data_IF_322994046480
#
_entry.id   IF_322994046480
#
_cell.length_a   1.000
_cell.length_b   1.000
_cell.length_c   1.000
_cell.angle_alpha   90.00
_cell.angle_beta   90.00
_cell.angle_gamma   90.00
#
_symmetry.space_group_name_H-M   'P 1'
#
loop_
_entity.id
_entity.type
_entity.pdbx_description
1 polymer ?
#
# COMPACT_ATOMS: atom_id res chain seq x y z
N UNK A 1 3.90 -26.62 -17.11
CA UNK A 1 5.39 -25.50 -16.90
C UNK A 1 6.16 -25.25 -15.75
N UNK A 2 6.87 -24.92 -15.29
CA UNK A 2 7.29 -24.21 -14.22
C UNK A 2 8.39 -22.55 -14.56
N UNK A 3 7.72 -22.00 -15.58
CA UNK A 3 8.22 -20.87 -15.74
C UNK A 3 7.20 -19.98 -15.64
N UNK A 4 7.49 -18.96 -14.78
CA UNK A 4 6.11 -17.54 -14.49
C UNK A 4 6.18 -16.65 -15.84
N UNK A 5 4.97 -16.94 -16.47
CA UNK A 5 4.87 -15.88 -17.68
C UNK A 5 3.79 -14.65 -17.49
N UNK A 6 3.84 -13.88 -18.09
CA UNK A 6 3.25 -12.30 -17.75
C UNK A 6 2.03 -12.58 -18.47
N UNK A 7 0.50 -12.92 -18.01
CA UNK A 7 -0.39 -12.95 -18.59
C UNK A 7 -0.84 -11.80 -19.40
N UNK A 8 -0.25 -10.87 -20.04
CA UNK A 8 -0.31 -9.58 -20.97
C UNK A 8 0.31 -9.71 -21.88
N UNK A 9 -0.02 -9.15 -23.03
CA UNK A 9 1.34 -8.86 -23.96
C UNK A 9 1.15 -6.68 -23.69
N UNK A 10 2.51 -6.36 -24.23
CA UNK A 10 3.07 -4.94 -23.94
C UNK A 10 3.02 -4.27 -25.56
N UNK A 11 1.82 -3.28 -25.21
CA UNK A 11 1.73 -2.44 -26.64
C UNK A 11 1.94 -1.11 -26.45
N UNK A 12 2.19 -0.35 -25.54
CA UNK A 12 2.73 0.91 -25.19
C UNK A 12 4.05 0.95 -24.68
N UNK A 13 5.00 1.33 -25.00
CA UNK A 13 6.63 1.06 -24.71
C UNK A 13 6.75 2.90 -23.75
N UNK A 14 7.36 2.93 -22.78
CA UNK A 14 7.93 4.01 -22.25
C UNK A 14 9.62 3.90 -22.43
N UNK A 15 10.23 4.91 -23.15
CA UNK A 15 11.61 4.49 -23.27
C UNK A 15 12.26 5.11 -21.73
N UNK A 16 13.53 3.92 -21.13
CA UNK A 16 13.72 4.03 -20.05
C UNK A 16 15.46 5.07 -20.53
N UNK A 17 15.37 6.00 -19.54
CA UNK A 17 16.88 6.51 -19.46
C UNK A 17 17.84 5.78 -18.81
N UNK A 18 19.03 5.35 -19.18
CA UNK A 18 20.59 5.48 -18.79
C UNK A 18 20.99 6.47 -18.26
N UNK A 19 21.78 6.33 -17.08
CA UNK A 19 22.07 7.14 -16.10
C UNK A 19 23.81 6.95 -15.96
N UNK A 20 25.05 7.80 -15.70
CA UNK A 20 26.08 6.91 -15.17
C UNK A 20 25.85 6.91 -13.58
N UNK A 21 26.41 6.62 -13.05
CA UNK A 21 26.91 7.02 -11.54
C UNK A 21 27.43 8.27 -11.41
N UNK A 22 28.08 8.43 -11.88
CA UNK A 22 28.70 10.48 -11.67
C UNK A 22 27.23 11.08 -11.57
N UNK A 23 26.48 11.01 -12.71
CA UNK A 23 25.13 11.43 -12.92
C UNK A 23 24.41 11.13 -11.43
N UNK A 24 24.35 10.16 -11.74
CA UNK A 24 23.31 9.92 -10.29
C UNK A 24 23.39 10.55 -9.19
N UNK A 25 25.01 10.27 -9.17
CA UNK A 25 25.45 11.39 -7.26
C UNK A 25 24.90 12.65 -7.63
N UNK A 26 25.19 13.48 -8.69
CA UNK A 26 24.80 15.01 -9.04
C UNK A 26 23.30 15.15 -8.79
N UNK A 27 22.31 14.48 -8.94
CA UNK A 27 20.81 14.32 -9.12
C UNK A 27 20.69 13.74 -7.21
N UNK A 28 21.41 13.28 -6.81
CA UNK A 28 21.15 13.12 -5.09
C UNK A 28 21.81 13.96 -4.47
N UNK A 29 22.89 14.83 -4.38
CA UNK A 29 23.15 16.03 -3.73
C UNK A 29 22.63 17.24 -4.58
N UNK A 30 21.75 17.51 -5.31
CA UNK A 30 20.12 18.42 -5.86
C UNK A 30 18.98 17.86 -5.35
N UNK A 31 19.13 17.11 -5.35
CA UNK A 31 17.75 16.85 -4.56
C UNK A 31 17.86 16.50 -2.86
N UNK A 32 19.00 16.85 -2.60
CA UNK A 32 19.53 16.87 -0.98
C UNK A 32 19.29 15.44 -0.47
N UNK A 33 19.77 14.49 -1.50
CA UNK A 33 19.61 13.19 -0.54
C UNK A 33 18.28 12.61 -0.35
N UNK A 34 17.04 13.24 -0.85
CA UNK A 34 16.01 12.77 -1.26
C UNK A 34 15.34 12.33 -1.59
N UNK A 35 15.08 10.58 -2.21
CA UNK A 35 14.42 10.03 -3.75
C UNK A 35 13.39 10.35 -4.03
N UNK A 36 12.45 11.70 -3.53
CA UNK A 36 11.20 11.87 -3.70
C UNK A 36 11.15 13.26 -4.58
N UNK A 37 12.36 14.00 -4.50
CA UNK A 37 12.90 14.44 -4.98
C UNK A 37 13.85 14.37 -6.55
N UNK A 38 13.86 13.30 -6.62
CA UNK A 38 14.84 13.25 -7.83
C UNK A 38 13.58 12.67 -8.86
N UNK A 39 13.81 13.92 -10.25
CA UNK A 39 13.12 13.37 -11.43
C UNK A 39 13.04 11.89 -11.90
N UNK A 40 11.41 11.67 -11.72
CA UNK A 40 10.98 10.17 -12.83
C UNK A 40 11.79 10.01 -14.23
N UNK A 41 12.06 11.34 -15.42
CA UNK A 41 13.30 10.93 -15.90
C UNK A 41 14.63 10.53 -16.06
N UNK A 42 15.29 10.95 -14.70
CA UNK A 42 16.67 10.20 -13.75
C UNK A 42 16.13 9.33 -13.42
N UNK A 43 15.11 8.20 -13.41
CA UNK A 43 14.71 6.77 -12.93
C UNK A 43 15.24 5.94 -13.77
N UNK A 44 15.94 5.02 -13.47
CA UNK A 44 16.26 3.55 -14.20
C UNK A 44 15.00 2.74 -13.95
N UNK A 45 14.69 2.17 -12.88
CA UNK A 45 13.65 1.58 -12.21
C UNK A 45 12.95 1.89 -10.80
N UNK A 46 12.02 2.23 -11.09
CA UNK A 46 10.74 2.84 -10.14
C UNK A 46 10.16 2.31 -9.05
N UNK A 47 10.87 2.13 -7.68
CA UNK A 47 10.14 0.90 -7.44
C UNK A 47 9.27 1.44 -5.64
N UNK A 48 9.36 2.99 -5.94
CA UNK A 48 9.19 4.01 -5.08
C UNK A 48 7.31 3.49 -4.53
N UNK A 49 6.73 3.15 -5.39
CA UNK A 49 5.15 3.02 -5.00
C UNK A 49 4.81 2.22 -6.56
N UNK A 50 3.74 1.59 -5.66
CA UNK A 50 2.76 0.77 -6.54
C UNK A 50 1.30 1.02 -6.71
N UNK A 51 1.33 2.83 -6.76
CA UNK A 51 0.10 3.44 -6.23
C UNK A 51 0.24 4.46 -7.89
N UNK A 52 -0.88 4.31 -8.41
CA UNK A 52 -0.95 5.31 -9.41
C UNK A 52 -0.02 5.01 -10.31
N UNK A 53 1.07 3.84 -10.59
CA UNK A 53 1.97 3.46 -11.39
C UNK A 53 1.91 2.32 -12.80
N UNK A 54 0.60 1.69 -12.56
CA UNK A 54 -0.04 0.55 -13.29
C UNK A 54 0.12 1.02 -14.74
N UNK A 55 0.25 0.09 -15.73
CA UNK A 55 -0.17 0.17 -16.78
C UNK A 55 -1.61 -0.12 -16.99
N UNK A 56 -2.35 0.60 -17.36
CA UNK A 56 -3.76 0.13 -17.80
C UNK A 56 -3.91 -0.96 -19.25
N UNK A 57 -5.13 -1.81 -18.93
CA UNK A 57 -5.46 -2.15 -20.25
C UNK A 57 -5.84 -1.33 -21.41
N UNK A 58 -6.19 -2.47 -22.42
CA UNK A 58 -6.92 -1.94 -23.96
C UNK A 58 -8.20 -1.67 -23.54
N UNK A 59 -9.01 -2.73 -22.76
CA UNK A 59 -10.37 -2.32 -22.57
C UNK A 59 -10.76 -1.18 -20.94
N UNK A 60 -9.62 -0.65 -20.84
CA UNK A 60 -9.55 0.41 -19.64
C UNK A 60 -9.45 1.68 -20.49
N UNK A 61 -8.30 1.61 -21.22
CA UNK A 61 -8.06 2.66 -22.12
C UNK A 61 -9.85 2.82 -23.20
N UNK A 62 -10.33 1.95 -24.03
CA UNK A 62 -11.01 1.88 -24.67
C UNK A 62 -12.80 2.47 -23.72
N UNK A 63 -12.46 2.26 -22.46
CA UNK A 63 -13.40 2.52 -21.76
C UNK A 63 -13.65 4.07 -21.29
N UNK A 64 -12.68 4.62 -20.91
CA UNK A 64 -11.84 6.05 -20.58
C UNK A 64 -12.66 6.88 -22.29
N UNK A 65 -12.22 6.01 -23.43
CA UNK A 65 -12.96 6.78 -24.06
C UNK A 65 -14.48 6.89 -24.50
N UNK A 66 -14.98 6.18 -23.80
CA UNK A 66 -16.58 6.30 -23.42
C UNK A 66 -16.80 7.24 -22.59
N UNK A 67 -16.36 7.45 -21.85
CA UNK A 67 -16.15 8.58 -20.26
C UNK A 67 -16.95 10.03 -20.66
N UNK A 68 -18.24 10.44 -19.97
CA UNK A 68 -19.39 11.09 -20.65
C UNK A 68 -18.54 12.06 -19.70
N UNK A 69 -18.26 13.31 -19.61
CA UNK A 69 -17.89 14.55 -18.90
C UNK A 69 -19.21 15.48 -18.30
N UNK A 70 -20.06 14.55 -17.60
CA UNK A 70 -21.04 15.82 -17.21
C UNK A 70 -21.15 15.94 -15.47
N UNK A 71 -21.48 17.05 -15.19
CA UNK A 71 -20.88 17.81 -13.35
C UNK A 71 -22.08 16.75 -12.67
N UNK A 72 -23.29 16.60 -13.02
CA UNK A 72 -24.24 15.50 -12.09
C UNK A 72 -24.38 14.50 -13.35
N UNK A 73 -24.94 13.27 -12.38
CA UNK A 73 -25.75 12.27 -12.46
C UNK A 73 -25.11 11.66 -14.28
N UNK A 74 -23.65 11.52 -14.18
CA UNK A 74 -22.97 10.90 -15.48
C UNK A 74 -23.09 9.25 -15.19
N UNK A 75 -23.42 8.70 -16.86
CA UNK A 75 -23.31 7.33 -16.92
C UNK A 75 -22.49 6.69 -16.39
N UNK A 76 -21.36 7.14 -16.68
CA UNK A 76 -19.66 6.95 -16.13
C UNK A 76 -19.58 6.66 -14.64
N UNK A 77 -20.44 7.86 -13.81
CA UNK A 77 -20.74 7.33 -12.39
C UNK A 77 -21.66 5.87 -12.03
N UNK A 78 -22.57 6.02 -12.88
CA UNK A 78 -23.67 4.55 -12.58
C UNK A 78 -22.90 3.79 -13.00
N UNK A 79 -22.31 3.46 -14.27
CA UNK A 79 -20.82 1.96 -14.05
C UNK A 79 -20.14 1.75 -13.02
N UNK A 80 -19.39 2.99 -12.75
CA UNK A 80 -18.12 2.40 -11.62
C UNK A 80 -19.20 1.98 -10.86
N UNK A 81 -20.49 3.07 -9.80
CA UNK A 81 -21.12 2.76 -8.67
C UNK A 81 -21.84 1.12 -9.03
N UNK A 82 -22.09 0.37 -9.86
CA UNK A 82 -22.51 -0.78 -10.62
C UNK A 82 -21.24 -1.71 -10.22
N UNK A 83 -20.16 -1.24 -10.67
CA UNK A 83 -19.01 -2.37 -10.58
C UNK A 83 -18.57 -2.41 -8.81
N UNK A 84 -18.68 -1.14 -7.92
CA UNK A 84 -18.21 -1.38 -6.82
C UNK A 84 -19.16 -1.86 -6.12
N UNK A 85 -20.26 -1.87 -5.80
CA UNK A 85 -21.30 -2.37 -5.31
C UNK A 85 -21.56 -4.28 -5.41
N UNK A 86 -21.34 -4.37 -7.37
CA UNK A 86 -21.59 -5.64 -7.44
C UNK A 86 -20.17 -6.57 -6.94
N UNK A 87 -19.05 -5.80 -6.86
CA UNK A 87 -18.13 -6.34 -5.81
C UNK A 87 -17.49 -6.38 -4.10
N UNK A 88 -18.71 -5.37 -3.86
CA UNK A 88 -18.58 -4.54 -2.37
C UNK A 88 -19.88 -5.41 -1.62
N UNK A 89 -20.85 -5.02 -2.38
CA UNK A 89 -22.03 -5.73 -1.42
C UNK A 89 -22.45 -4.22 -0.86
N UNK A 90 -21.61 -2.69 -1.10
CA UNK A 90 -21.90 -1.69 0.10
C UNK A 90 -23.70 -0.99 -0.43
N UNK A 91 -24.04 -0.40 0.57
CA UNK A 91 -25.16 0.70 -0.07
C UNK A 91 -24.40 2.06 -0.70
N UNK A 92 -23.86 2.41 -0.46
CA UNK A 92 -23.53 3.47 -0.42
C UNK A 92 -22.40 3.73 -0.77
N UNK A 93 -22.06 4.41 -1.98
CA UNK A 93 -20.25 4.41 -2.79
C UNK A 93 -20.18 5.78 -2.72
N UNK A 94 -19.28 6.31 -2.44
CA UNK A 94 -18.78 7.52 -2.46
C UNK A 94 -17.60 7.59 -3.16
N UNK A 95 -17.13 7.91 -4.36
CA UNK A 95 -16.04 8.83 -5.14
C UNK A 95 -15.02 9.71 -4.20
N UNK A 96 -14.04 9.61 -4.66
CA UNK A 96 -12.92 10.53 -4.68
C UNK A 96 -11.85 10.26 -5.11
N UNK A 97 -11.14 11.93 -5.39
CA UNK A 97 -9.70 11.24 -6.14
C UNK A 97 -8.97 10.60 -5.83
N UNK A 98 -9.06 9.90 -4.53
CA UNK A 98 -7.64 9.10 -4.41
C UNK A 98 -8.05 8.79 -3.23
N UNK A 99 -7.60 7.55 -2.32
CA UNK A 99 -7.57 6.75 -1.32
C UNK A 99 -7.47 7.72 -0.06
N UNK A 100 -6.50 8.60 0.26
CA UNK A 100 -6.28 9.26 0.99
C UNK A 100 -7.16 10.50 1.43
N UNK A 101 -8.08 10.71 0.22
CA UNK A 101 -9.04 11.66 0.37
C UNK A 101 -10.45 11.17 0.86
N UNK A 102 -10.78 9.52 0.62
CA UNK A 102 -11.49 8.80 1.30
C UNK A 102 -11.44 8.74 2.99
N UNK A 103 -9.94 8.34 3.48
CA UNK A 103 -9.25 8.31 4.50
C UNK A 103 -9.76 9.64 5.35
N UNK A 104 -9.45 10.91 4.55
CA UNK A 104 -9.81 12.17 5.56
C UNK A 104 -11.36 12.28 5.57
N UNK A 105 -12.13 12.55 4.51
CA UNK A 105 -13.86 12.13 4.83
C UNK A 105 -13.95 11.37 6.21
N UNK A 106 -13.61 10.45 6.15
CA UNK A 106 -14.05 8.82 6.74
C UNK A 106 -13.93 10.00 8.36
N UNK A 107 -12.30 10.12 8.96
CA UNK A 107 -11.79 10.28 9.82
C UNK A 107 -12.18 11.51 10.40
N UNK A 108 -12.56 13.19 9.79
CA UNK A 108 -12.92 13.90 9.97
C UNK A 108 -14.54 13.76 10.55
N UNK A 109 -15.06 12.98 10.07
CA UNK A 109 -16.34 12.74 10.66
C UNK A 109 -16.34 12.01 12.16
N UNK A 110 -15.25 11.05 12.06
CA UNK A 110 -15.96 9.98 13.16
C UNK A 110 -14.47 10.18 14.36
N UNK A 111 -13.40 10.91 14.10
CA UNK A 111 -12.22 11.17 15.24
C UNK A 111 -12.53 12.17 15.79
N UNK A 112 -12.31 12.20 17.25
CA UNK A 112 -12.53 12.83 17.68
C UNK A 112 -10.83 13.44 18.42
N UNK A 113 -10.67 14.30 19.69
CA UNK A 113 -9.88 14.19 20.47
C UNK A 113 -9.89 13.16 21.58
N UNK A 114 -9.36 12.12 21.85
CA UNK A 114 -9.62 10.97 22.86
C UNK A 114 -9.76 9.85 22.69
N UNK A 115 -10.21 10.12 20.98
CA UNK A 115 -10.42 8.45 20.31
C UNK A 115 -9.10 8.11 20.15
N UNK A 116 -9.08 6.51 19.80
CA UNK A 116 -8.07 5.92 19.53
C UNK A 116 -9.16 4.82 17.91
N UNK A 117 -8.28 4.56 17.53
CA UNK A 117 -8.49 3.84 16.18
C UNK A 117 -7.72 2.52 16.16
N UNK A 118 -7.49 1.38 16.64
CA UNK A 118 -6.95 0.11 16.35
C UNK A 118 -7.39 -0.10 14.63
N UNK A 119 -6.15 -1.02 14.92
CA UNK A 119 -6.01 -1.59 13.40
C UNK A 119 -4.47 -2.88 13.64
N UNK A 120 -4.76 -3.37 12.46
CA UNK A 120 -3.20 -4.58 12.50
C UNK A 120 -1.95 -3.44 12.45
N UNK A 121 -1.87 -2.80 10.96
CA UNK A 121 -1.28 -1.28 11.31
C UNK A 121 -1.97 -0.65 10.29
N UNK A 122 -1.41 0.78 10.60
CA UNK A 122 -1.86 2.04 9.81
C UNK A 122 -0.58 2.11 8.52
N UNK A 123 -1.39 3.04 7.84
CA UNK A 123 -0.62 3.71 6.80
C UNK A 123 0.08 5.07 7.27
N UNK A 124 1.02 5.38 6.75
CA UNK A 124 1.50 6.75 6.58
C UNK A 124 0.08 7.83 6.80
N UNK A 125 -0.56 8.21 5.94
CA UNK A 125 -1.35 9.09 5.30
C UNK A 125 -2.69 8.87 6.11
N UNK A 126 -3.12 6.98 6.51
CA UNK A 126 -4.43 6.80 7.52
C UNK A 126 -3.96 7.41 8.59
N UNK A 127 -2.66 7.33 9.28
CA UNK A 127 -2.21 7.52 10.70
C UNK A 127 -1.88 9.00 10.72
N UNK A 128 -1.63 9.79 9.82
CA UNK A 128 -2.00 10.96 9.72
C UNK A 128 -3.00 11.85 9.32
N UNK A 129 -4.20 11.01 8.83
CA UNK A 129 -5.71 12.00 8.78
C UNK A 129 -6.34 11.29 9.80
N UNK A 130 -5.73 9.97 11.56
CA UNK A 130 -6.94 10.19 12.38
C UNK A 130 -5.93 11.06 13.28
N UNK A 131 -4.58 10.87 13.12
CA UNK A 131 -3.72 11.59 14.36
C UNK A 131 -4.37 13.55 14.62
N UNK A 132 -4.42 14.05 12.73
CA UNK A 132 -5.09 15.27 12.66
C UNK A 132 -6.08 15.99 13.33
N UNK A 133 -6.67 14.61 13.84
CA UNK A 133 -8.53 15.12 14.01
C UNK A 133 -8.12 14.95 15.58
N UNK A 134 -6.71 14.60 16.79
CA UNK A 134 -7.02 14.31 17.85
C UNK A 134 -6.73 13.14 18.38
N UNK A 135 -7.07 12.21 17.59
CA UNK A 135 -7.34 10.69 17.77
C UNK A 135 -5.64 9.51 17.99
N UNK A 136 -5.57 8.51 18.06
CA UNK A 136 -4.74 8.28 18.66
C UNK A 136 -5.04 6.83 17.46
N UNK A 137 -3.82 6.83 16.40
CA UNK A 137 -3.62 5.43 15.47
C UNK A 137 -2.79 4.52 16.53
N UNK A 138 -3.70 3.37 16.67
CA UNK A 138 -2.78 2.39 17.31
C UNK A 138 -2.97 0.85 16.40
N UNK A 139 -1.08 0.72 16.53
CA UNK A 139 -1.15 -0.47 15.95
C UNK A 139 -1.69 -1.93 16.77
N UNK A 140 -2.53 -3.01 16.41
CA UNK A 140 -2.16 -4.02 17.05
C UNK A 140 -1.62 -5.23 16.01
N UNK A 141 -0.80 -5.80 15.44
CA UNK A 141 -0.35 -6.99 14.62
C UNK A 141 -0.39 -8.42 15.52
N UNK A 142 -0.10 -9.05 15.05
CA UNK A 142 0.08 -10.13 15.61
C UNK A 142 1.37 -10.00 16.39
N UNK A 143 1.57 -10.94 17.51
CA UNK A 143 3.49 -11.03 18.08
C UNK A 143 4.24 -11.24 17.14
N UNK A 144 3.73 -12.35 16.32
CA UNK A 144 4.68 -12.70 15.14
C UNK A 144 5.35 -11.84 14.04
N UNK A 145 4.37 -10.57 13.97
CA UNK A 145 5.11 -10.00 12.97
C UNK A 145 6.26 -9.26 13.62
N UNK A 146 6.57 -8.98 14.76
CA UNK A 146 7.68 -8.64 15.54
C UNK A 146 8.95 -9.18 15.18
N UNK A 147 8.92 -10.52 14.43
CA UNK A 147 10.14 -11.57 13.93
C UNK A 147 9.82 -10.99 12.06
N UNK A 148 10.76 -10.01 11.33
CA UNK A 148 10.74 -10.15 10.20
C UNK A 148 11.03 -11.61 9.23
N UNK A 149 12.08 -12.48 10.25
CA UNK A 149 12.49 -13.93 9.34
C UNK A 149 11.39 -15.19 9.56
N UNK A 150 10.81 -14.83 10.43
CA UNK A 150 9.47 -16.09 10.94
C UNK A 150 8.85 -16.01 9.66
N UNK A 151 8.50 -17.29 8.99
CA UNK A 151 8.16 -17.91 8.06
C UNK A 151 6.74 -18.26 7.93
N UNK A 152 5.73 -17.53 8.45
CA UNK A 152 4.41 -18.15 9.23
C UNK A 152 3.29 -17.46 8.07
N UNK A 153 2.27 -17.93 7.47
CA UNK A 153 1.40 -17.43 6.76
C UNK A 153 0.73 -16.09 7.63
N UNK A 154 -0.03 -14.72 6.73
CA UNK A 154 -0.90 -14.20 7.65
C UNK A 154 -0.30 -13.63 8.69
N UNK A 155 1.19 -13.22 8.53
CA UNK A 155 1.50 -12.14 9.27
C UNK A 155 1.16 -10.80 9.36
N UNK A 156 -0.25 -10.46 8.50
CA UNK A 156 -0.92 -9.43 8.26
C UNK A 156 -2.16 -8.91 9.28
N UNK A 157 -1.94 -10.25 10.35
CA UNK A 157 -3.24 -10.41 11.03
C UNK A 157 -3.00 -9.50 12.25
N UNK A 158 -4.43 -8.71 12.68
CA UNK A 158 -5.12 -8.11 13.25
C UNK A 158 -4.76 -9.20 14.88
N UNK A 159 -4.25 -8.41 15.87
CA UNK A 159 -4.12 -9.31 17.26
C UNK A 159 -5.75 -9.16 18.04
N UNK A 160 -6.39 -10.20 17.81
CA UNK A 160 -7.62 -10.06 18.11
C UNK A 160 -8.06 -9.58 19.90
N UNK A 161 -7.20 -10.22 20.35
CA UNK A 161 -7.30 -10.28 21.68
C UNK A 161 -6.61 -8.94 22.53
N UNK A 162 -5.58 -8.50 22.15
CA UNK A 162 -4.98 -7.14 22.15
C UNK A 162 -6.10 -6.26 21.89
N UNK A 163 -7.06 -6.30 20.92
CA UNK A 163 -7.97 -5.93 20.63
C UNK A 163 -9.03 -5.87 21.65
N UNK A 164 -9.18 -6.72 22.27
CA UNK A 164 -10.28 -7.08 23.29
C UNK A 164 -9.65 -6.88 24.65
N UNK A 165 -8.67 -6.54 24.80
CA UNK A 165 -8.45 -5.86 25.81
C UNK A 165 -8.00 -4.25 25.84
N UNK A 166 -7.89 -3.92 24.84
CA UNK A 166 -8.12 -2.51 24.28
C UNK A 166 -9.52 -1.96 24.61
N UNK A 167 -10.66 -2.67 24.23
CA UNK A 167 -12.02 -2.22 24.61
C UNK A 167 -12.78 -2.09 25.85
N UNK A 168 -12.10 -3.65 26.22
CA UNK A 168 -11.68 -3.52 28.00
C UNK A 168 -11.25 -2.32 28.75
N UNK A 169 -10.12 -1.89 28.34
CA UNK A 169 -9.43 -0.55 29.44
C UNK A 169 -9.64 0.77 29.05
N UNK A 170 -9.87 0.89 27.36
CA UNK A 170 -9.88 2.00 27.46
C UNK A 170 -11.77 2.54 27.21
N UNK A 171 -12.58 1.85 26.80
CA UNK A 171 -14.37 1.85 26.35
C UNK A 171 -14.67 2.22 25.06
N UNK A 172 -15.76 1.44 24.64
CA UNK A 172 -16.14 1.65 23.93
C UNK A 172 -16.58 2.65 23.11
N UNK A 173 -16.66 3.30 23.68
CA UNK A 173 -17.30 4.84 23.24
C UNK A 173 -16.03 6.15 22.93
N UNK A 174 -14.58 5.18 23.26
CA UNK A 174 -13.49 5.80 22.40
C UNK A 174 -13.18 5.20 21.47
N UNK A 175 -13.50 4.55 21.06
CA UNK A 175 -13.81 3.44 19.56
C UNK A 175 -14.49 4.37 18.72
N UNK A 176 -14.49 4.58 17.78
CA UNK A 176 -15.63 5.32 16.97
C UNK A 176 -15.06 3.65 15.54
N UNK A 177 -14.23 3.59 15.01
CA UNK A 177 -14.67 1.97 14.23
C UNK A 177 -12.77 1.25 14.50
N UNK A 178 -12.67 0.43 14.50
CA UNK A 178 -11.62 -0.88 13.69
C UNK A 178 -10.94 -0.43 12.71
N UNK A 179 -9.83 -0.33 12.38
CA UNK A 179 -9.93 -0.72 10.54
C UNK A 179 -8.76 -2.45 10.43
N UNK A 180 -9.07 -2.91 9.29
CA UNK A 180 -8.10 -4.06 8.49
C UNK A 180 -7.53 -3.31 7.63
N UNK A 181 -6.31 -3.42 7.71
CA UNK A 181 -5.49 -3.32 6.12
C UNK A 181 -5.16 -4.22 5.71
N UNK A 182 -5.76 -4.53 4.08
CA UNK A 182 -5.52 -5.74 3.50
C UNK A 182 -4.91 -5.57 2.20
N UNK A 183 -3.82 -5.66 2.03
CA UNK A 183 -3.20 -6.31 2.27
C UNK A 183 -1.88 -5.33 3.45
N UNK A 184 -1.52 -5.60 4.66
CA UNK A 184 -0.61 -5.07 5.55
C UNK A 184 0.69 -4.37 5.19
N UNK A 185 0.22 -3.38 4.47
CA UNK A 185 1.57 -2.52 3.60
C UNK A 185 3.25 -2.14 5.07
N UNK A 186 2.05 -1.78 5.86
CA UNK A 186 3.35 -1.13 7.10
C UNK A 186 3.85 -2.63 7.98
N UNK A 187 3.51 -3.48 7.51
CA UNK A 187 3.73 -5.02 8.28
C UNK A 187 4.47 -5.70 6.76
N UNK A 188 5.01 -5.42 6.20
CA UNK A 188 5.61 -5.87 4.93
C UNK A 188 4.97 -6.45 3.71
N UNK A 189 3.74 -6.29 3.82
CA UNK A 189 2.44 -6.22 2.31
C UNK A 189 2.02 -7.57 2.68
N UNK A 190 2.05 -8.21 4.06
CA UNK A 190 1.60 -9.28 4.27
C UNK A 190 -0.05 -9.45 4.66
N UNK A 191 -0.29 -10.57 4.58
CA UNK A 191 -2.31 -10.97 4.24
C UNK A 191 -2.54 -11.16 5.34
N UNK A 192 -4.08 -10.77 5.53
CA UNK A 192 -5.14 -10.92 6.46
C UNK A 192 -5.67 -12.59 6.01
N UNK A 193 -5.62 -13.12 7.08
CA UNK A 193 -6.56 -14.53 7.20
C UNK A 193 -8.45 -14.22 7.27
N UNK A 194 -8.95 -14.63 6.37
CA UNK A 194 -10.41 -14.99 6.53
C UNK A 194 -11.31 -15.11 8.19
N UNK A 195 -10.27 -15.96 8.49
CA UNK A 195 -10.84 -16.66 9.98
C UNK A 195 -10.44 -15.27 10.93
N UNK A 196 -8.90 -14.68 10.87
CA UNK A 196 -9.10 -13.29 11.22
C UNK A 196 -9.88 -12.16 10.93
N UNK A 197 -10.23 -11.62 10.13
CA UNK A 197 -11.84 -10.89 9.56
C UNK A 197 -12.72 -11.25 10.39
N UNK A 198 -13.16 -12.40 10.43
CA UNK A 198 -14.22 -13.24 11.15
C UNK A 198 -14.25 -13.08 12.41
N UNK A 199 -13.17 -13.27 13.07
CA UNK A 199 -12.74 -12.75 14.47
C UNK A 199 -12.81 -11.69 15.02
N UNK A 200 -12.46 -10.79 14.17
CA UNK A 200 -12.42 -9.36 14.73
C UNK A 200 -14.24 -9.21 14.22
N UNK A 201 -14.58 -9.50 13.50
CA UNK A 201 -15.98 -8.86 13.20
C UNK A 201 -17.12 -9.44 14.19
N UNK A 202 -16.39 -10.61 14.99
CA UNK A 202 -17.38 -11.39 15.83
C UNK A 202 -16.93 -10.80 16.88
N UNK A 203 -16.07 -10.11 17.01
CA UNK A 203 -15.24 -8.93 18.14
C UNK A 203 -16.27 -7.51 17.96
N UNK A 204 -16.62 -7.12 17.13
CA UNK A 204 -16.55 -5.94 17.17
C UNK A 204 -18.11 -5.97 17.04
N UNK A 205 -18.79 -7.02 16.65
CA UNK A 205 -20.20 -6.60 16.95
C UNK A 205 -21.03 -6.90 17.69
N UNK A 206 -19.99 -7.54 19.02
CA UNK A 206 -20.71 -7.64 20.78
C UNK A 206 -20.14 -6.62 21.30
N UNK A 207 -19.54 -5.16 20.81
CA UNK A 207 -19.62 -4.28 21.25
C UNK A 207 -20.44 -3.30 20.70
N UNK A 208 -20.49 -3.85 19.51
CA UNK A 208 -21.14 -2.65 18.06
C UNK A 208 -20.22 -1.35 18.04
N UNK A 209 -19.40 -1.77 17.71
CA UNK A 209 -18.19 -0.96 16.98
C UNK A 209 -18.18 -1.44 15.38
N UNK A 210 -18.10 -0.09 14.28
CA UNK A 210 -17.57 -0.74 13.42
C UNK A 210 -16.53 -0.95 12.83
N UNK A 211 -16.66 -2.01 11.72
CA UNK A 211 -15.75 -2.37 11.31
C UNK A 211 -15.34 -2.15 9.78
N UNK A 212 -14.00 -1.39 9.69
CA UNK A 212 -13.88 -1.04 7.62
C UNK A 212 -12.67 -1.64 7.60
N UNK A 213 -12.25 -1.96 6.66
CA UNK A 213 -11.04 -2.65 5.49
C UNK A 213 -10.69 -1.13 5.20
N UNK A 214 -9.43 -1.10 5.16
CA UNK A 214 -8.29 -0.70 4.00
C UNK A 214 -8.24 -1.13 3.06
N UNK A 215 -9.16 -1.52 2.10
CA UNK A 215 -9.63 -2.39 0.96
C UNK A 215 -8.34 -2.28 -0.22
N UNK A 216 -7.63 -1.54 -0.23
CA UNK A 216 -6.53 -1.07 -1.28
C UNK A 216 -5.91 -1.93 -1.97
N UNK A 217 -5.72 -3.39 -1.34
CA UNK A 217 -5.04 -4.55 -2.10
C UNK A 217 -5.92 -5.89 -1.99
N UNK A 218 -6.83 -5.53 -1.46
CA UNK A 218 -8.50 -6.80 -1.50
C UNK A 218 -8.20 -7.93 -2.58
N UNK A 219 -7.47 -7.66 -3.70
CA UNK A 219 -7.51 -8.86 -4.57
C UNK A 219 -6.10 -9.63 -4.64
N UNK A 220 -5.29 -9.29 -3.90
CA UNK A 220 -3.85 -9.78 -3.40
C UNK A 220 -4.42 -10.43 -2.28
N UNK A 221 -5.04 -10.04 -1.56
CA UNK A 221 -5.12 -10.57 -0.10
C UNK A 221 -6.33 -11.54 -0.34
N UNK A 222 -7.08 -11.55 -1.21
CA UNK A 222 -7.96 -12.68 -1.87
C UNK A 222 -7.46 -13.57 -2.41
N UNK A 223 -6.22 -13.92 -3.16
CA UNK A 223 -5.36 -14.31 -3.44
C UNK A 223 -4.38 -15.41 -2.78
N UNK A 224 -3.81 -14.51 -1.52
CA UNK A 224 -3.40 -15.37 -0.46
C UNK A 224 -4.58 -16.21 0.17
N UNK A 225 -5.55 -15.66 0.68
CA UNK A 225 -6.50 -16.70 1.65
C UNK A 225 -6.80 -17.89 0.25
N UNK A 226 -7.19 -17.32 -1.19
CA UNK A 226 -7.26 -18.84 -1.68
C UNK A 226 -5.98 -19.82 -1.83
N UNK A 227 -4.89 -19.81 -1.82
CA UNK A 227 -4.08 -20.30 -1.63
C UNK A 227 -3.23 -20.84 -0.62
N UNK A 228 -3.81 -20.22 0.40
CA UNK A 228 -2.95 -20.39 2.02
C UNK A 228 -3.67 -20.77 2.90
N UNK A 229 -4.87 -20.57 3.04
CA UNK A 229 -6.02 -20.79 3.47
C UNK A 229 -7.28 -22.04 3.67
N UNK A 230 -7.39 -23.02 3.99
CA UNK A 230 -7.77 -24.13 3.82
C UNK A 230 -9.33 -23.90 4.01
N UNK A 231 -10.27 -24.84 3.05
CA UNK A 231 -11.50 -24.29 2.34
C UNK A 231 -11.73 -23.25 1.45
N UNK A 232 -10.68 -22.61 0.94
CA UNK A 232 -10.97 -21.39 -0.19
C UNK A 232 -10.02 -21.81 -1.24
N UNK A 233 -9.48 -22.91 -1.26
CA UNK A 233 -8.65 -23.64 -2.81
C UNK A 233 -9.59 -23.29 -3.79
N UNK A 234 -10.93 -23.99 -3.51
CA UNK A 234 -11.72 -24.13 -4.75
C UNK A 234 -12.28 -22.65 -5.37
N UNK A 235 -12.34 -21.61 -4.37
CA UNK A 235 -13.14 -20.60 -4.74
C UNK A 235 -12.10 -19.76 -5.81
N UNK A 236 -13.17 -18.93 -6.48
CA UNK A 236 -12.39 -17.99 -7.47
C UNK A 236 -12.35 -16.59 -6.12
N UNK A 237 -10.87 -15.98 -6.74
CA UNK A 237 -10.81 -14.81 -5.70
C UNK A 237 -11.99 -13.41 -6.06
N UNK A 238 -12.66 -13.88 -6.60
CA UNK A 238 -14.09 -12.55 -6.79
C UNK A 238 -14.92 -13.05 -5.47
N UNK A 239 -15.46 -14.24 -5.48
CA UNK A 239 -16.03 -14.99 -4.11
C UNK A 239 -15.26 -14.67 -2.76
N UNK A 240 -13.97 -15.17 -2.53
CA UNK A 240 -13.63 -14.26 -1.46
C UNK A 240 -13.17 -13.03 -0.90
N UNK A 241 -13.49 -12.42 -2.16
CA UNK A 241 -13.12 -10.38 -1.90
C UNK A 241 -14.45 -10.38 -1.52
N UNK A 242 -15.51 -10.71 -2.13
CA UNK A 242 -16.89 -10.71 -1.40
C UNK A 242 -17.35 -10.74 -0.59
N UNK A 243 -16.80 -12.24 0.15
CA UNK A 243 -17.11 -12.70 1.70
C UNK A 243 -16.47 -11.52 2.33
N UNK A 244 -14.86 -11.14 2.05
CA UNK A 244 -14.60 -9.95 2.89
C UNK A 244 -15.06 -8.93 3.26
N UNK A 245 -15.19 -8.01 2.18
CA UNK A 245 -16.35 -6.97 2.31
C UNK A 245 -17.83 -7.29 2.68
N UNK A 246 -18.14 -8.68 2.89
CA UNK A 246 -19.52 -8.36 3.61
C UNK A 246 -19.19 -8.88 5.20
N UNK A 247 -17.68 -8.66 5.80
CA UNK A 247 -17.99 -8.84 6.82
C UNK A 247 -17.61 -7.72 7.32
N UNK A 248 -17.25 -6.20 6.71
CA UNK A 248 -17.12 -4.73 7.14
C UNK A 248 -18.29 -3.71 7.08
N UNK A 249 -18.77 -3.14 7.62
CA UNK A 249 -19.46 -1.93 7.62
C UNK A 249 -18.91 -0.78 6.57
N UNK A 250 -18.07 -0.73 6.11
CA UNK A 250 -17.78 -0.23 5.17
C UNK A 250 -15.88 -0.52 4.62
N UNK A 251 -15.42 0.64 4.01
CA UNK A 251 -13.90 0.30 3.50
C UNK A 251 -13.85 1.69 2.91
N UNK A 252 -12.98 1.87 2.62
CA UNK A 252 -11.38 3.17 2.02
C UNK A 252 -10.90 2.20 0.93
N UNK A 253 -10.75 3.09 -0.10
CA UNK A 253 -9.99 2.26 -0.79
C UNK A 253 -9.62 3.24 -1.87
N UNK A 254 -7.80 2.90 -2.66
CA UNK A 254 -7.23 3.75 -3.79
C UNK A 254 -7.41 2.85 -5.04
N UNK A 255 -8.19 3.21 -5.89
CA UNK A 255 -7.99 2.85 -7.56
C UNK A 255 -6.88 2.63 -7.80
N UNK A 256 -5.57 3.42 -7.47
CA UNK A 256 -4.38 3.42 -7.77
C UNK A 256 -3.37 2.21 -7.57
N UNK A 257 -4.64 0.65 -6.91
CA UNK A 257 -3.88 0.15 -6.56
C UNK A 257 -4.73 -1.17 -7.11
N UNK A 258 -5.34 -1.50 -6.64
CA UNK A 258 -6.35 -2.96 -6.91
C UNK A 258 -7.38 -2.66 -7.89
N UNK A 259 -7.48 -1.51 -8.90
CA UNK A 259 -8.12 -1.06 -9.96
C UNK A 259 -7.34 -1.15 -11.45
N UNK A 260 -5.79 -0.92 -11.33
CA UNK A 260 -4.75 -0.10 -12.21
C UNK A 260 -5.00 0.90 -12.40
N UNK A 261 -6.04 2.02 -12.14
CA UNK A 261 -6.17 3.15 -12.62
C UNK A 261 -4.92 4.07 -12.12
N UNK A 262 -4.27 5.00 -13.22
CA UNK A 262 -3.30 6.24 -12.25
C UNK A 262 -4.27 6.92 -11.27
N UNK A 263 -5.49 7.24 -11.29
CA UNK A 263 -5.95 8.25 -10.35
C UNK A 263 -6.94 8.09 -9.74
N UNK A 264 -7.79 8.24 -8.54
CA UNK A 264 -9.17 7.71 -8.00
C UNK A 264 -8.98 6.85 -6.76
N UNK A 265 -9.83 6.32 -5.88
CA UNK A 265 -10.42 6.12 -4.80
C UNK A 265 -12.05 6.05 -4.70
N UNK A 266 -12.51 5.37 -3.64
CA UNK A 266 -13.47 5.22 -3.27
C UNK A 266 -13.75 5.31 -1.26
N UNK A 267 -14.70 5.35 -0.70
CA UNK A 267 -15.38 5.28 0.23
C UNK A 267 -17.08 4.51 0.47
N UNK A 268 -16.97 3.77 0.72
CA UNK A 268 -18.15 2.64 0.69
C UNK A 268 -18.55 2.57 2.49
N UNK A 269 -19.73 2.64 2.50
CA UNK A 269 -20.55 2.51 4.10
C UNK A 269 -21.98 1.76 3.86
N UNK A 270 -22.55 1.15 4.73
CA UNK A 270 -23.40 0.24 4.82
C UNK A 270 -24.61 1.62 5.55
N UNK A 271 -23.94 2.25 6.73
CA UNK A 271 -24.92 3.87 7.24
C UNK A 271 -25.21 4.47 6.60
N UNK A 272 -26.53 4.69 6.53
CA UNK A 272 -27.24 5.96 5.34
C UNK A 272 -26.93 7.29 5.97
N UNK A 273 -26.83 8.00 7.39
CA UNK A 273 -27.00 8.72 8.25
C UNK A 273 -25.41 9.35 7.79
N UNK A 274 -24.14 8.45 8.46
CA UNK A 274 -22.82 8.37 8.03
C UNK A 274 -22.76 8.47 6.56
N UNK A 275 -23.09 8.17 5.75
CA UNK A 275 -22.90 8.23 3.92
C UNK A 275 -23.55 9.91 3.70
N UNK A 276 -24.25 10.51 4.28
CA UNK A 276 -24.96 11.28 4.74
C UNK A 276 -23.92 12.75 4.74
N UNK A 277 -23.39 12.71 5.93
CA UNK A 277 -22.03 13.22 6.26
C UNK A 277 -21.02 13.18 5.46
N UNK A 278 -20.78 12.24 4.63
CA UNK A 278 -19.73 11.92 4.07
C UNK A 278 -19.45 12.49 2.60
N UNK A 279 -20.92 12.49 2.66
CA UNK A 279 -21.34 13.16 0.57
C UNK A 279 -20.83 14.61 0.82
N UNK A 280 -21.48 15.74 2.41
CA UNK A 280 -21.47 16.79 2.84
C UNK A 280 -20.08 17.18 2.51
N UNK A 281 -19.21 16.24 3.37
CA UNK A 281 -17.58 16.71 3.41
C UNK A 281 -17.33 16.46 1.90
N UNK A 282 -17.59 15.85 1.12
CA UNK A 282 -16.88 15.54 -0.35
C UNK A 282 -17.51 16.65 -0.92
N UNK A 283 -18.73 17.11 -1.02
CA UNK A 283 -18.77 18.44 -1.70
C UNK A 283 -18.25 19.18 -1.77
N UNK A 284 -17.56 19.49 -0.48
CA UNK A 284 -16.77 20.89 0.56
C UNK A 284 -15.26 20.65 -0.27
N UNK A 285 -15.10 19.43 -0.42
CA UNK A 285 -13.11 19.02 -0.64
C UNK A 285 -12.85 18.36 -1.61
N UNK A 286 -13.68 17.25 -2.18
CA UNK A 286 -13.53 16.99 -3.91
C UNK A 286 -14.42 17.03 -4.93
N UNK A 287 -15.82 17.48 -4.81
CA UNK A 287 -16.72 18.05 -5.54
C UNK A 287 -18.41 17.44 -5.33
N UNK A 288 -18.45 17.40 -6.73
CA UNK A 288 -20.45 16.63 -6.41
C UNK A 288 -20.15 15.32 -6.11
N UNK A 289 -20.95 14.86 -5.77
CA UNK A 289 -21.34 13.11 -5.31
C UNK A 289 -21.05 12.00 -6.57
N UNK A 290 -21.22 12.68 -7.60
CA UNK A 290 -21.36 11.44 -9.08
C UNK A 290 -19.87 11.85 -9.89
N UNK A 291 -18.78 12.41 -9.22
CA UNK A 291 -17.73 12.43 -9.69
C UNK A 291 -16.35 12.51 -8.91
N UNK A 292 -16.90 13.22 -7.71
CA UNK A 292 -15.67 13.10 -6.42
C UNK A 292 -14.66 13.45 -6.80
N UNK A 293 -14.60 14.56 -7.61
CA UNK A 293 -12.98 15.20 -7.81
C UNK A 293 -12.27 14.27 -8.67
N UNK A 294 -13.20 13.30 -9.84
CA UNK A 294 -12.64 12.70 -10.95
C UNK A 294 -13.62 13.10 -12.16
N UNK A 295 -13.04 13.07 -13.68
CA UNK A 295 -13.26 12.61 -14.33
C UNK A 295 -14.22 11.63 -14.96
N UNK A 296 -15.08 11.85 -15.96
CA UNK A 296 -16.05 10.64 -16.07
C UNK A 296 -14.96 8.98 -17.06
N UNK A 297 -14.07 9.64 -17.59
CA UNK A 297 -12.77 8.52 -18.11
C UNK A 297 -12.74 8.01 -17.08
N UNK A 298 -12.21 8.31 -15.51
CA UNK A 298 -11.64 8.16 -15.18
C UNK A 298 -12.62 6.59 -14.01
N UNK A 299 -13.66 7.29 -13.99
CA UNK A 299 -14.75 6.40 -12.91
C UNK A 299 -14.86 5.17 -14.14
N UNK A 300 -14.61 5.39 -15.57
CA UNK A 300 -14.71 4.07 -16.31
C UNK A 300 -13.41 3.33 -16.37
N UNK A 301 -12.42 3.37 -16.39
CA UNK A 301 -11.22 2.82 -16.01
C UNK A 301 -11.32 2.05 -15.02
N UNK A 302 -11.36 2.58 -13.44
CA UNK A 302 -11.72 2.40 -12.22
C UNK A 302 -12.80 0.82 -12.08
N UNK A 303 -14.04 1.12 -13.04
CA UNK A 303 -14.76 -0.06 -13.65
C UNK A 303 -14.74 -0.88 -13.77
N UNK A 304 -13.77 -0.92 -15.18
CA UNK A 304 -12.78 -2.08 -15.64
C UNK A 304 -11.45 -2.46 -14.77
N UNK A 305 -10.74 -1.89 -14.35
CA UNK A 305 -9.72 -2.04 -13.84
C UNK A 305 -10.13 -3.04 -12.53
N UNK A 306 -11.69 -2.68 -11.45
CA UNK A 306 -12.13 -4.10 -10.65
C UNK A 306 -12.33 -4.92 -10.99
N UNK A 307 -12.80 -5.12 -11.87
CA UNK A 307 -12.88 -6.07 -12.62
C UNK A 307 -11.78 -7.23 -12.99
N UNK A 308 -10.83 -6.77 -13.91
CA UNK A 308 -9.35 -6.97 -14.36
C UNK A 308 -8.70 -7.62 -13.13
N UNK A 309 -8.72 -6.65 -12.48
CA UNK A 309 -7.81 -7.11 -11.00
C UNK A 309 -7.87 -8.42 -10.23
N UNK A 310 -9.13 -8.86 -10.27
CA UNK A 310 -9.47 -10.40 -10.07
C UNK A 310 -9.38 -11.48 -10.61
N UNK A 311 -8.77 -11.10 -11.74
CA UNK A 311 -8.75 -12.49 -12.99
C UNK A 311 -7.38 -13.46 -12.60
N UNK A 312 -7.91 -14.59 -11.84
CA UNK A 312 -7.32 -15.62 -11.51
C UNK A 312 -5.08 -15.73 -12.23
N UNK A 313 -5.48 -15.71 -13.42
CA UNK A 313 -3.79 -15.61 -14.17
C UNK A 313 -3.57 -14.51 -13.68
N UNK A 314 -3.96 -13.52 -13.54
CA UNK A 314 -3.03 -11.94 -12.96
C UNK A 314 -2.47 -12.48 -11.80
N UNK A 315 -3.44 -12.72 -10.61
CA UNK A 315 -3.12 -12.92 -8.93
C UNK A 315 -2.08 -13.62 -9.20
N UNK A 316 -1.88 -14.94 -9.59
CA UNK A 316 -1.23 -16.05 -9.66
C UNK A 316 0.38 -15.67 -10.61
N UNK A 317 0.67 -15.09 -11.49
CA UNK A 317 1.49 -14.08 -11.87
C UNK A 317 2.25 -13.42 -11.01
N UNK A 318 1.48 -12.02 -10.03
CA UNK A 318 2.12 -11.16 -9.50
C UNK A 318 2.08 -11.49 -8.49
N UNK A 319 1.84 -12.54 -7.60
CA UNK A 319 2.40 -12.60 -6.23
C UNK A 319 3.43 -13.55 -6.48
N UNK A 320 3.79 -14.69 -7.88
CA UNK A 320 4.74 -15.71 -8.09
C UNK A 320 6.19 -14.97 -8.93
N UNK A 321 5.53 -13.94 -9.56
CA UNK A 321 6.66 -12.90 -9.53
C UNK A 321 7.61 -12.14 -8.65
N UNK A 322 6.65 -11.50 -7.60
CA UNK A 322 6.80 -11.00 -6.67
C UNK A 322 7.85 -12.24 -5.60
N UNK A 323 7.34 -13.29 -5.30
CA UNK A 323 8.12 -14.02 -4.42
C UNK A 323 8.79 -15.17 -5.02
N UNK A 324 9.03 -14.87 -6.24
CA UNK A 324 10.16 -15.00 -7.10
C UNK A 324 11.67 -14.26 -6.92
N UNK A 325 11.06 -12.84 -6.93
CA UNK A 325 12.71 -12.07 -6.78
C UNK A 325 12.91 -12.04 -5.14
N UNK A 326 11.79 -11.56 -4.40
CA UNK A 326 11.68 -11.92 -2.83
C UNK A 326 12.91 -13.01 -2.29
N UNK A 327 12.80 -14.34 -3.38
CA UNK A 327 13.51 -15.52 -2.93
C UNK A 327 14.95 -15.31 -3.21
N UNK A 328 14.94 -15.19 -4.55
CA UNK A 328 16.60 -14.81 -5.07
C UNK A 328 17.56 -13.89 -4.55
N UNK A 329 16.70 -12.87 -3.83
CA UNK A 329 17.73 -11.92 -2.78
C UNK A 329 17.89 -12.81 -2.15
N UNK A 330 17.22 -13.61 -1.14
CA UNK A 330 16.83 -14.10 0.43
C UNK A 330 17.75 -15.45 0.59
N UNK A 331 17.68 -15.80 -0.76
CA UNK A 331 19.04 -17.31 -1.26
C UNK A 331 20.29 -16.79 -1.26
N UNK A 332 20.58 -15.42 -1.20
CA UNK A 332 22.04 -15.09 -1.13
C UNK A 332 22.15 -14.05 -0.33
N UNK A 333 21.42 -14.49 1.02
CA UNK A 333 21.69 -13.74 2.27
C UNK A 333 21.23 -12.07 2.28
N UNK A 334 21.00 -11.89 1.93
CA UNK A 334 20.29 -10.64 1.81
C UNK A 334 18.58 -10.85 2.64
N UNK A 335 18.30 -10.24 4.04
CA UNK A 335 17.44 -10.33 5.00
C UNK A 335 15.91 -9.47 4.21
N UNK A 336 15.10 -10.07 4.01
CA UNK A 336 14.18 -9.73 3.76
C UNK A 336 12.75 -9.81 4.79
N UNK A 337 11.69 -9.82 4.68
CA UNK A 337 10.14 -9.72 5.45
C UNK A 337 9.89 -11.09 4.58
N UNK A 338 10.03 -11.93 5.73
CA UNK A 338 9.66 -13.14 5.01
C UNK A 338 8.09 -13.77 6.01
N UNK A 339 6.87 -14.26 5.12
CA UNK A 339 6.91 -15.10 3.96
C UNK A 339 7.34 -13.37 2.35
N UNK A 340 7.72 -13.49 1.96
CA UNK A 340 7.30 -12.30 0.56
C UNK A 340 5.90 -11.78 0.36
N UNK A 341 5.55 -10.39 0.74
CA UNK A 341 4.10 -10.07 0.50
C UNK A 341 3.48 -10.16 -1.21
N UNK A 342 2.70 -9.59 -1.61
CA UNK A 342 2.05 -9.30 -2.82
C UNK A 342 2.47 -8.40 -3.32
N UNK A 343 2.72 -6.90 -2.84
CA UNK A 343 3.17 -5.43 -3.96
C UNK A 343 4.28 -5.42 -3.44
N UNK A 344 5.45 -5.74 -2.79
CA UNK A 344 6.43 -5.27 -2.71
C UNK A 344 7.88 -6.32 -2.10
N UNK A 345 8.59 -6.15 -2.36
CA UNK A 345 9.79 -6.88 -1.12
C UNK A 345 10.15 -5.79 -0.54
N UNK A 346 10.09 -6.20 0.83
CA UNK A 346 10.66 -5.24 2.15
C UNK A 346 11.97 -6.06 2.60
N UNK A 347 12.98 -5.40 2.26
CA UNK A 347 14.49 -5.73 2.63
C UNK A 347 14.56 -4.79 4.47
N UNK A 348 14.73 -6.20 4.95
CA UNK A 348 15.49 -5.44 6.51
C UNK A 348 16.54 -5.03 6.57
N UNK A 349 16.75 -3.58 6.05
CA UNK A 349 17.73 -2.51 6.47
C UNK A 349 18.54 -2.77 7.59
N UNK A 350 18.08 -2.72 8.55
CA UNK A 350 18.45 -2.68 10.26
C UNK A 350 19.13 -3.99 10.40
N UNK A 351 18.67 -5.52 9.73
CA UNK A 351 19.63 -6.57 10.13
C UNK A 351 21.14 -6.85 8.91
N UNK A 352 20.41 -5.99 7.68
CA UNK A 352 21.39 -5.85 6.26
C UNK A 352 22.66 -5.07 6.58
N UNK A 353 22.24 -3.81 7.55
CA UNK A 353 23.45 -2.95 7.64
C UNK A 353 23.56 -2.67 9.20
N UNK A 354 24.42 -3.87 10.20
CA UNK A 354 23.80 -3.63 11.88
C UNK A 354 25.25 -2.34 11.86
N UNK A 355 25.72 -2.01 11.04
CA UNK A 355 26.77 -0.70 11.59
C UNK A 355 25.97 0.79 11.84
N UNK A 356 24.93 0.62 11.00
CA UNK A 356 23.74 2.02 10.86
C UNK A 356 23.13 2.15 12.00
N UNK A 357 23.29 2.64 13.24
CA UNK A 357 21.93 2.78 14.45
C UNK A 357 20.90 3.77 13.16
N UNK A 358 19.44 3.31 14.18
CA UNK A 358 17.98 3.49 13.58
C UNK A 358 18.51 5.38 13.40
N UNK A 359 19.01 5.71 14.25
CA UNK A 359 18.94 7.49 14.32
C UNK A 359 19.71 7.91 12.73
N UNK A 360 20.63 7.02 12.16
CA UNK A 360 20.93 7.14 10.95
C UNK A 360 20.37 7.05 9.95
N UNK A 361 19.05 6.62 10.06
CA UNK A 361 18.33 5.96 8.42
C UNK A 361 18.78 4.76 7.80
N UNK A 362 19.20 3.39 8.08
CA UNK A 362 19.45 2.79 7.77
C UNK A 362 18.88 1.99 6.39
N UNK A 363 17.31 2.20 6.18
CA UNK A 363 16.30 1.78 5.04
C UNK A 363 16.50 2.95 3.83
N UNK A 364 17.14 4.24 4.67
CA UNK A 364 16.76 5.63 3.94
C UNK A 364 18.64 5.45 2.76
N UNK A 365 19.46 5.17 4.20
CA UNK A 365 20.93 4.61 3.24
C UNK A 365 21.29 3.71 2.18
N UNK A 366 20.09 2.62 2.52
CA UNK A 366 19.94 1.56 1.35
C UNK A 366 19.42 1.87 0.11
N UNK A 367 18.56 2.65 0.36
CA UNK A 367 17.49 3.47 -0.22
C UNK A 367 18.35 4.18 -1.99
N UNK A 368 19.45 5.39 -1.00
CA UNK A 368 20.35 6.29 -1.45
C UNK A 368 21.06 5.06 -2.37
N UNK A 369 21.35 4.11 -1.63
CA UNK A 369 23.14 3.33 -2.58
C UNK A 369 22.52 2.68 -3.30
N UNK A 370 21.23 1.93 -3.47
CA UNK A 370 20.59 1.32 -4.54
C UNK A 370 20.44 2.26 -5.93
N UNK A 371 19.86 3.37 -5.42
CA UNK A 371 20.20 4.51 -6.71
C UNK A 371 21.32 4.82 -7.15
N UNK A 372 22.21 5.23 -6.06
CA UNK A 372 23.70 5.55 -6.51
C UNK A 372 24.50 4.65 -7.51
N UNK A 373 24.15 3.30 -7.27
CA UNK A 373 24.23 1.92 -7.89
C UNK A 373 23.81 1.73 -9.55
N UNK A 374 22.43 1.54 -9.36
CA UNK A 374 21.95 0.88 -10.27
C UNK A 374 20.83 1.85 -10.75
N UNK A 375 20.34 3.26 -10.20
CA UNK A 375 19.21 3.98 -10.64
C UNK A 375 17.91 3.35 -10.35
N UNK A 376 17.85 3.09 -9.50
CA UNK A 376 16.95 2.22 -8.75
C UNK A 376 16.40 3.05 -7.68
N UNK A 377 15.10 3.40 -7.22
CA UNK A 377 13.99 4.25 -6.87
C UNK A 377 13.39 3.25 -5.76
N UNK A 378 13.52 3.53 -4.62
CA UNK A 378 12.76 2.45 -3.39
C UNK A 378 12.52 3.84 -2.33
N UNK A 379 11.52 3.23 -0.86
CA UNK A 379 11.24 3.97 0.09
C UNK A 379 11.30 3.16 1.30
N UNK A 380 12.03 4.02 2.17
CA UNK A 380 11.93 3.88 3.68
C UNK A 380 10.95 3.51 4.31
N UNK A 381 11.14 2.33 4.78
CA UNK A 381 9.59 2.35 5.93
C UNK A 381 10.13 1.91 7.40
N UNK A 382 10.83 2.93 7.87
CA UNK A 382 11.25 3.01 9.75
C UNK A 382 11.23 4.05 10.08
N UNK A 383 12.37 4.73 10.98
CA UNK A 383 12.12 5.17 11.47
C UNK A 383 12.28 6.88 11.18
N UNK A 384 12.67 7.15 9.53
CA UNK A 384 13.08 7.86 8.68
C UNK A 384 11.04 8.50 8.89
N UNK A 385 10.41 7.17 8.19
CA UNK A 385 8.82 7.66 8.27
C UNK A 385 7.81 8.03 9.43
N UNK A 386 8.30 6.59 10.27
CA UNK A 386 7.82 6.86 11.50
C UNK A 386 8.00 7.56 12.39
N UNK A 387 8.85 7.91 12.31
CA UNK A 387 10.01 8.12 13.91
C UNK A 387 10.42 7.19 14.89
N UNK A 388 10.27 7.63 16.39
CA UNK A 388 10.60 6.43 17.16
C UNK A 388 9.51 5.37 17.49
N UNK A 389 7.87 5.33 16.65
CA UNK A 389 6.96 4.54 16.73
C UNK A 389 7.11 3.05 15.43
N UNK A 390 8.52 3.38 14.55
CA UNK A 390 8.99 2.62 13.74
C UNK A 390 9.06 1.02 14.25
N UNK A 391 8.51 0.42 14.47
CA UNK A 391 9.16 -1.43 14.60
C UNK A 391 10.17 -1.80 13.97
N UNK A 392 10.11 -1.57 12.54
CA UNK A 392 11.68 -2.46 11.99
C UNK A 392 11.69 -0.94 11.48
N UNK A 393 13.17 -1.37 10.55
CA UNK A 393 14.29 -0.58 9.44
C UNK A 393 14.18 -1.66 8.30
N UNK A 394 12.90 -1.28 7.40
CA UNK A 394 13.23 -1.46 6.38
C UNK A 394 13.40 -0.56 5.02
N UNK A 395 13.25 -1.34 3.93
CA UNK A 395 13.07 -0.74 2.42
C UNK A 395 12.45 -1.13 1.84
N UNK A 396 11.59 -0.52 1.09
CA UNK A 396 10.11 -1.34 0.58
C UNK A 396 10.59 -1.16 -1.24
N UNK A 397 10.60 -2.19 -2.09
CA UNK A 397 10.73 -2.37 -2.99
C UNK A 397 9.03 -2.50 -3.89
N UNK A 398 8.52 -1.52 -3.91
CA UNK A 398 7.11 -1.44 -4.50
C UNK A 398 7.39 -1.69 -6.03
N UNK A 399 6.55 -2.60 -6.38
CA UNK A 399 6.52 -2.84 -7.85
C UNK A 399 5.19 -2.97 -8.63
N UNK A 400 5.40 -1.41 -9.32
CA UNK A 400 4.33 -1.44 -10.28
C UNK A 400 3.51 -2.83 -11.27
N UNK A 401 2.12 -2.82 -11.03
CA UNK A 401 1.35 -3.83 -12.14
C UNK A 401 1.88 -3.85 -13.57
N UNK A 402 2.15 -4.58 -13.79
CA UNK A 402 1.96 -4.53 -15.45
C UNK A 402 3.05 -4.10 -16.26
N UNK A 403 4.15 -3.28 -15.37
CA UNK A 403 5.14 -2.86 -15.64
C UNK A 403 6.15 -3.20 -15.73
N UNK A 404 6.72 -3.60 -15.14
CA UNK A 404 7.99 -4.47 -15.26
C UNK A 404 8.17 -6.19 -15.79
N UNK A 405 9.31 -6.22 -16.53
CA UNK A 405 9.14 -7.88 -16.97
C UNK A 405 10.31 -8.73 -16.02
N UNK A 406 10.26 -9.58 -16.20
CA UNK A 406 11.50 -10.47 -15.92
C UNK A 406 12.85 -10.11 -15.71
N UNK A 407 13.56 -9.71 -17.24
CA UNK A 407 14.81 -8.91 -17.19
C UNK A 407 14.61 -7.63 -16.16
N UNK A 408 13.81 -6.95 -15.72
CA UNK A 408 14.06 -5.77 -14.61
C UNK A 408 13.77 -6.25 -13.86
N UNK A 409 13.45 -7.57 -13.13
CA UNK A 409 13.51 -8.52 -11.74
C UNK A 409 14.86 -8.60 -11.77
N UNK A 410 15.19 -9.50 -12.94
CA UNK A 410 16.55 -9.87 -12.71
C UNK A 410 17.85 -8.73 -12.66
N UNK A 411 17.67 -7.70 -13.16
CA UNK A 411 18.42 -6.64 -13.10
C UNK A 411 18.22 -5.86 -11.67
N UNK A 412 17.23 -5.89 -10.66
CA UNK A 412 16.88 -5.59 -9.48
C UNK A 412 18.15 -6.70 -8.57
N UNK A 413 17.55 -8.35 -8.92
CA UNK A 413 18.42 -8.96 -7.95
C UNK A 413 19.77 -8.77 -7.99
N UNK A 414 20.65 -8.83 -9.30
CA UNK A 414 21.79 -8.47 -9.36
C UNK A 414 22.23 -7.21 -8.95
N UNK A 415 21.60 -6.36 -9.04
CA UNK A 415 21.82 -4.76 -8.28
C UNK A 415 22.19 -4.90 -6.65
N UNK A 416 21.20 -5.69 -6.21
CA UNK A 416 20.98 -6.01 -4.54
C UNK A 416 22.23 -6.51 -4.30
N UNK A 417 22.26 -7.93 -5.09
CA UNK A 417 23.29 -8.61 -4.45
C UNK A 417 24.91 -7.48 -4.59
N UNK A 418 25.23 -6.95 -5.75
CA UNK A 418 26.19 -6.27 -6.07
C UNK A 418 26.29 -5.08 -4.60
N UNK A 419 25.25 -4.48 -4.17
CA UNK A 419 25.06 -3.79 -2.95
C UNK A 419 25.51 -4.26 -1.65
N UNK A 420 24.39 -5.37 -1.46
CA UNK A 420 25.03 -6.79 -0.51
C UNK A 420 26.65 -7.11 -0.37
N UNK A 421 27.25 -6.93 -1.27
CA UNK A 421 28.51 -7.50 -1.31
C UNK A 421 29.56 -6.35 -0.71
N UNK A 422 28.62 -5.12 -0.56
CA UNK A 422 29.88 -3.99 -0.31
C UNK A 422 29.09 -3.28 1.25
N UNK A 423 28.14 -4.09 1.39
CA UNK A 423 26.90 -3.15 2.32
C UNK A 423 28.04 -2.94 3.64
N UNK A 424 28.96 -3.15 4.29
CA UNK A 424 29.83 -2.48 4.95
C UNK A 424 30.38 -1.06 4.95
N UNK A 425 30.36 -0.68 3.33
CA UNK A 425 30.37 0.84 2.68
C UNK A 425 29.86 1.78 2.91
N UNK A 426 28.17 1.21 3.38
CA UNK A 426 27.40 2.13 2.95
C UNK A 426 27.34 2.85 4.55
N UNK A 427 26.97 4.24 4.68
CA UNK A 427 26.91 5.01 5.73
C UNK A 427 25.69 5.55 5.95
N UNK A 428 25.43 5.90 7.00
CA UNK A 428 24.04 6.46 7.26
C UNK A 428 24.30 7.87 6.89
N UNK A 429 23.10 8.76 7.32
CA UNK A 429 22.29 10.05 7.17
C UNK A 429 21.98 10.87 8.33
N UNK A 430 22.08 11.92 7.98
CA UNK A 430 21.77 13.47 9.79
C UNK A 430 20.78 14.28 8.83
N UNK A 431 19.65 14.56 9.18
CA UNK A 431 18.65 15.21 8.49
C UNK A 431 19.01 16.67 8.86
N UNK A 432 19.50 17.71 7.78
CA UNK A 432 19.84 18.71 7.72
C UNK A 432 18.44 19.61 8.03
N UNK A 433 17.19 19.30 7.40
CA UNK A 433 16.04 19.98 7.86
C UNK A 433 14.33 18.84 7.17
N UNK A 434 13.45 19.11 7.98
CA UNK A 434 12.48 18.68 7.85
C UNK A 434 11.40 19.18 7.90
N UNK A 435 9.90 18.68 7.14
CA UNK A 435 8.65 19.70 7.51
C UNK A 435 7.88 19.21 8.73
N UNK A 436 7.31 20.24 9.12
CA UNK A 436 6.23 19.56 10.85
C UNK A 436 5.36 18.16 10.76
N UNK A 437 5.01 17.63 9.08
CA UNK A 437 4.19 16.54 8.96
C UNK A 437 4.79 15.86 8.20
N UNK A 438 5.11 14.38 7.60
CA UNK A 438 5.08 13.46 6.85
C UNK A 438 6.72 13.54 6.27
N UNK A 439 7.84 14.02 6.65
CA UNK A 439 9.13 14.57 6.75
C UNK A 439 10.18 13.63 5.57
N UNK A 440 9.34 12.32 5.52
CA UNK A 440 9.92 11.39 4.46
C UNK A 440 9.79 11.93 3.07
N UNK A 441 8.97 13.05 2.44
CA UNK A 441 8.53 13.20 1.43
C UNK A 441 9.36 14.25 0.74
N UNK A 442 10.24 15.16 2.11
CA UNK A 442 10.40 16.54 1.86
C UNK A 442 11.87 16.73 2.59
N UNK A 443 11.92 16.37 3.54
CA UNK A 443 13.14 16.27 4.13
C UNK A 443 14.65 16.63 3.18
N UNK A 444 15.65 16.98 3.75
CA UNK A 444 16.83 17.12 2.99
C UNK A 444 18.07 16.45 4.04
N UNK A 445 19.05 15.60 3.33
CA UNK A 445 19.77 15.06 4.21
C UNK A 445 20.94 15.35 3.64
N UNK A 446 22.45 14.94 4.79
CA UNK A 446 23.62 14.63 4.25
C UNK A 446 24.06 13.70 4.54
N UNK A 447 25.04 12.86 3.97
CA UNK A 447 25.24 11.63 4.37
C UNK A 447 26.74 11.53 5.39
N UNK A 448 26.56 11.18 6.10
CA UNK A 448 27.76 10.60 7.29
C UNK A 448 29.33 10.07 7.01
N UNK A 449 30.07 10.97 6.64
CA UNK A 449 31.53 10.15 6.18
C UNK A 449 31.85 9.26 7.46
N UNK A 450 31.96 8.00 6.75
CA UNK A 450 32.74 7.17 7.62
C UNK A 450 34.16 7.67 7.88
N UNK A 451 34.26 7.89 9.18
CA UNK A 451 35.93 7.95 9.24
C UNK A 451 36.70 6.79 9.16
N UNK A 452 37.25 7.00 8.13
CA UNK A 452 38.47 5.61 7.73
C UNK A 452 39.15 6.49 7.53
#
# INVERSE_FOLDING_TARGET
MRTIIEPFRIKSVEPLRRTTPEQRERFLEAAGYNLFQIRASDILIDLLTDSGTSAMSVEQWAAMMRGDESYAGGESFYRFEQSVRALTGFRHVIPTHQGRAAERILFSILCKPGHIVPSNTHFDTTRANIESNGARALDLPIPAAADTQARLPFKGNLDVEALERLIQTEGVQNIPLVMITVTNNSGGGQPVSMANIEAARALTTRHRIPLYLDACRFAENAWFIKRDEPGYGDLPPREIAQKMFSLADGCTFSAKKDAFANIGGFLCTNNSRLAEQETNVLILTEGFPTYGGLAGRDLEAIAVGLDEILQPEYLEYRIASTAYFGRHIADHGVPIVEPPGGHAIYIDAGRMLPHIPRSQFPGHALAVELYRHAGIRSVEIGSLMFGGGARHELLRLAIPRRVYTQSHVDYLVEAILEVNQRKDRICGFEIVSEPQFLRHFTARFRPLRSDM
#
